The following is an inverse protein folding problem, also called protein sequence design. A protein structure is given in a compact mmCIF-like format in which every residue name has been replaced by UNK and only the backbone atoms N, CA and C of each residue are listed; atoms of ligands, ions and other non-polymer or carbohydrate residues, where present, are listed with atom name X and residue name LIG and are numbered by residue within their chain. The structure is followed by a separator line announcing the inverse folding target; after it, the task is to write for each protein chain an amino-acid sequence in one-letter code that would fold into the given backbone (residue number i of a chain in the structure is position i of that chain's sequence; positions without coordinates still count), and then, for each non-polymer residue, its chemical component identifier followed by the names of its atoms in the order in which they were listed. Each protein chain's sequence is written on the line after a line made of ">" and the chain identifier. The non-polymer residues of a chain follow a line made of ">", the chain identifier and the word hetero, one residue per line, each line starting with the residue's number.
data_IF_003721780411
#
_entry.id   IF_003721780411
#
_cell.length_a   1.000
_cell.length_b   1.000
_cell.length_c   1.000
_cell.angle_alpha   90.00
_cell.angle_beta   90.00
_cell.angle_gamma   90.00
#
_symmetry.space_group_name_H-M   'P 1'
#
loop_
_entity.id
_entity.type
_entity.pdbx_description
1 polymer ?
#
# COMPACT_ATOMS: atom_id res chain seq x y z
N UNK A 1 -0.95 -2.92 7.12
CA UNK A 1 -1.84 -1.35 5.92
C UNK A 1 -1.00 -0.64 5.27
N UNK A 2 -1.41 -0.83 4.22
CA UNK A 2 -1.09 0.30 2.86
C UNK A 2 -1.30 1.72 3.32
N UNK A 3 -0.64 2.62 3.93
CA UNK A 3 -1.33 4.04 4.34
C UNK A 3 -0.93 5.06 3.46
N UNK A 4 -1.20 5.75 2.29
CA UNK A 4 -1.17 6.43 1.52
C UNK A 4 -1.58 8.05 2.24
N UNK A 5 -2.18 7.95 3.16
CA UNK A 5 -2.57 9.53 3.98
C UNK A 5 -3.63 10.46 2.95
N UNK A 6 -4.46 9.29 1.63
CA UNK A 6 -5.67 9.78 1.23
C UNK A 6 -7.01 9.31 2.12
N UNK A 7 -7.92 9.98 1.79
CA UNK A 7 -9.22 9.85 2.46
C UNK A 7 -9.82 8.34 2.30
N UNK A 8 -9.48 8.16 1.43
CA UNK A 8 -10.12 6.28 1.18
C UNK A 8 -9.16 5.63 2.13
N UNK A 9 -7.63 5.44 1.95
CA UNK A 9 -6.78 5.01 3.19
C UNK A 9 -6.66 5.42 4.21
N UNK A 10 -7.30 6.52 5.20
CA UNK A 10 -7.66 7.41 6.29
C UNK A 10 -9.09 6.72 6.65
N UNK A 11 -10.13 6.08 5.93
CA UNK A 11 -10.88 6.07 6.73
C UNK A 11 -11.04 4.42 6.65
N UNK A 12 -9.99 3.35 6.18
CA UNK A 12 -10.12 2.15 6.35
C UNK A 12 -9.02 1.74 7.37
N UNK A 13 -8.04 2.62 7.75
CA UNK A 13 -7.58 2.80 8.90
C UNK A 13 -8.09 3.20 10.06
N UNK A 14 -9.07 3.79 10.39
CA UNK A 14 -9.60 4.17 11.32
C UNK A 14 -10.77 2.81 11.84
N UNK A 15 -11.15 2.51 10.76
CA UNK A 15 -12.38 1.58 10.61
C UNK A 15 -11.66 0.30 11.29
N UNK A 16 -10.47 0.03 11.10
CA UNK A 16 -10.00 -1.00 11.23
C UNK A 16 -9.10 -1.29 13.26
N UNK A 17 -9.38 0.15 13.36
CA UNK A 17 -8.75 0.34 14.60
C UNK A 17 -10.23 0.57 15.52
N UNK A 18 -11.17 1.60 14.90
CA UNK A 18 -11.64 1.85 15.74
C UNK A 18 -13.15 0.92 15.65
N UNK A 19 -13.66 0.19 15.29
CA UNK A 19 -14.54 -0.52 14.69
C UNK A 19 -14.36 -1.84 14.87
N UNK A 20 -13.40 -2.60 14.23
CA UNK A 20 -12.75 -3.96 14.10
C UNK A 20 -11.43 -4.18 15.49
N UNK A 21 -11.48 -2.76 16.29
CA UNK A 21 -10.47 -3.26 17.11
C UNK A 21 -8.66 -4.23 16.60
N UNK A 22 -8.78 -3.70 15.48
CA UNK A 22 -7.10 -4.64 15.23
C UNK A 22 -6.20 -3.89 15.85
N UNK A 23 -4.77 -4.63 16.16
CA UNK A 23 -3.83 -4.05 16.32
C UNK A 23 -3.20 -3.69 14.56
N UNK A 24 -2.86 -3.13 14.15
CA UNK A 24 -2.44 -2.34 12.76
C UNK A 24 -1.18 -2.08 12.66
N UNK A 25 -0.61 -2.26 11.65
CA UNK A 25 1.02 -1.33 11.58
C UNK A 25 0.97 -0.73 10.50
N UNK A 26 0.72 0.52 10.46
CA UNK A 26 0.49 0.94 8.98
C UNK A 26 1.47 1.70 8.32
N UNK A 27 1.74 1.23 6.88
CA UNK A 27 2.75 1.06 6.03
C UNK A 27 2.87 2.78 5.13
N UNK A 28 3.56 3.53 4.96
CA UNK A 28 3.94 3.96 3.55
C UNK A 28 5.00 3.91 3.22
N UNK A 29 5.15 4.06 1.91
CA UNK A 29 5.98 3.85 0.20
C UNK A 29 5.95 5.01 -0.05
N UNK A 30 7.32 5.81 0.38
CA UNK A 30 7.57 6.78 -0.10
C UNK A 30 8.75 5.98 -1.76
N UNK A 31 8.02 6.40 -2.17
CA UNK A 31 8.78 6.62 -3.80
C UNK A 31 8.95 7.90 -4.34
N UNK A 32 9.17 8.78 -3.55
CA UNK A 32 9.68 10.30 -3.91
C UNK A 32 8.30 11.32 -4.77
N UNK A 33 7.56 10.50 -4.60
CA UNK A 33 6.59 11.63 -5.26
C UNK A 33 5.01 11.78 -4.72
N UNK A 34 5.29 11.78 -3.14
CA UNK A 34 4.56 11.94 -2.35
C UNK A 34 4.61 13.44 -1.72
N UNK A 35 2.80 14.27 -2.13
CA UNK A 35 2.64 15.76 -1.83
C UNK A 35 2.85 15.49 -0.45
N UNK A 36 2.89 16.71 -0.12
CA UNK A 36 3.49 17.52 1.12
C UNK A 36 1.98 17.36 1.69
N UNK A 37 0.68 18.07 1.57
CA UNK A 37 -0.20 17.76 2.11
C UNK A 37 -0.64 15.95 2.27
N UNK A 38 -0.45 14.99 1.97
CA UNK A 38 -0.44 13.36 2.41
C UNK A 38 0.44 13.18 3.42
N UNK A 39 1.58 13.54 3.52
CA UNK A 39 2.85 13.65 4.61
C UNK A 39 2.14 14.30 5.78
N UNK A 40 0.98 15.62 5.88
CA UNK A 40 0.96 16.12 7.03
C UNK A 40 -0.59 15.26 7.60
N UNK A 41 -1.04 14.91 6.38
CA UNK A 41 -2.48 14.01 6.68
C UNK A 41 -1.94 12.54 7.48
N UNK A 42 -0.44 12.18 7.13
CA UNK A 42 -0.16 10.66 7.40
C UNK A 42 0.28 10.87 9.18
N UNK A 43 0.97 12.50 9.09
CA UNK A 43 1.06 12.58 10.33
C UNK A 43 0.46 12.75 11.48
N UNK A 44 -0.75 13.46 10.91
CA UNK A 44 -1.50 13.93 12.46
C UNK A 44 -2.51 12.75 12.33
N UNK A 45 -3.40 11.74 11.44
CA UNK A 45 -3.90 10.87 11.79
C UNK A 45 -3.42 9.98 11.97
N UNK A 46 -1.80 9.42 12.16
CA UNK A 46 -1.22 8.20 12.72
C UNK A 46 -0.98 8.68 14.24
N UNK A 47 -0.65 10.06 14.39
CA UNK A 47 -0.30 10.13 16.11
C UNK A 47 -1.92 10.56 16.55
N UNK A 48 -3.30 10.98 15.91
CA UNK A 48 -4.45 10.98 16.83
C UNK A 48 -5.06 9.51 16.86
N UNK A 49 -5.04 8.27 15.81
CA UNK A 49 -5.10 6.98 16.04
C UNK A 49 -4.20 5.99 16.91
N UNK A 50 -3.51 6.76 17.47
CA UNK A 50 -1.95 6.11 18.14
C UNK A 50 -1.83 5.04 17.39
N UNK A 51 -1.54 5.10 16.52
CA UNK A 51 -1.20 3.78 15.57
C UNK A 51 0.70 3.64 15.17
N UNK A 52 0.93 2.54 15.59
CA UNK A 52 2.46 2.50 15.02
C UNK A 52 2.74 2.51 13.20
N UNK A 53 3.71 3.88 12.80
CA UNK A 53 3.39 3.88 11.58
C UNK A 53 5.24 3.65 11.28
N UNK A 54 5.61 3.04 9.75
CA UNK A 54 6.76 3.02 9.06
C UNK A 54 7.00 3.94 7.69
N UNK A 55 7.70 4.36 7.10
CA UNK A 55 8.39 5.00 6.03
C UNK A 55 9.08 3.89 5.40
N UNK A 56 9.04 3.46 4.42
CA UNK A 56 9.79 2.31 3.25
C UNK A 56 9.94 3.56 2.33
N UNK A 57 11.51 3.47 2.21
CA UNK A 57 12.29 4.57 1.50
C UNK A 57 13.16 3.87 0.68
N UNK A 58 12.39 3.41 -0.27
CA UNK A 58 13.86 2.57 -1.49
C UNK A 58 14.77 3.79 -1.83
N UNK A 59 16.35 3.20 -2.19
CA UNK A 59 16.58 4.25 -3.19
C UNK A 59 15.96 4.78 -4.36
N UNK A 60 16.52 6.19 -4.25
CA UNK A 60 15.98 6.66 -5.65
C UNK A 60 16.51 6.19 -6.92
N UNK A 61 17.22 5.84 -7.10
CA UNK A 61 18.00 5.42 -8.12
C UNK A 61 17.41 4.15 -8.58
N UNK A 62 17.04 3.49 -7.36
CA UNK A 62 16.36 2.24 -7.90
C UNK A 62 14.81 2.28 -8.32
N UNK A 63 13.66 3.02 -7.58
CA UNK A 63 13.06 3.63 -8.08
C UNK A 63 12.98 4.03 -9.40
N UNK A 64 13.95 5.04 -9.52
CA UNK A 64 14.16 5.24 -11.03
C UNK A 64 14.46 4.22 -12.19
N UNK A 65 14.69 3.54 -11.80
CA UNK A 65 15.25 2.62 -12.42
C UNK A 65 13.88 1.31 -12.72
N UNK A 66 13.41 0.95 -11.82
CA UNK A 66 12.16 0.05 -11.85
C UNK A 66 11.23 1.41 -13.31
N UNK A 67 10.98 2.46 -12.55
CA UNK A 67 9.86 3.29 -13.77
C UNK A 67 10.39 3.53 -14.61
N UNK A 68 11.71 3.59 -15.09
CA UNK A 68 11.91 3.88 -16.86
C UNK A 68 11.85 1.85 -17.26
N UNK A 69 12.38 1.29 -16.60
CA UNK A 69 12.16 -0.53 -17.01
C UNK A 69 10.51 -0.31 -17.47
N UNK A 70 9.81 0.28 -16.65
CA UNK A 70 8.19 0.06 -16.66
C UNK A 70 7.81 0.43 -18.33
N UNK A 71 8.03 1.73 -18.91
CA UNK A 71 8.03 1.87 -19.92
C UNK A 71 8.56 1.42 -21.11
N UNK A 72 8.81 0.34 -20.65
CA UNK A 72 10.13 -0.70 -22.60
C UNK A 72 8.69 -1.02 -23.14
N UNK A 73 8.47 -1.49 -24.51
CA UNK A 73 7.33 -1.64 -25.23
C UNK A 73 7.01 -3.03 -24.97
N UNK A 74 5.52 -3.80 -25.09
CA UNK A 74 5.07 -4.85 -23.79
C UNK A 74 5.80 -5.39 -22.72
N UNK A 75 6.19 -4.92 -21.79
CA UNK A 75 6.20 -5.13 -20.51
C UNK A 75 5.18 -5.23 -20.12
N UNK A 76 4.07 -4.40 -19.80
CA UNK A 76 2.48 -5.33 -19.77
C UNK A 76 1.60 -4.86 -20.75
N UNK A 77 0.66 -5.92 -20.81
CA UNK A 77 -0.47 -6.48 -21.67
C UNK A 77 -0.94 -5.14 -21.48
N UNK A 78 -1.93 -4.52 -22.65
CA UNK A 78 -3.18 -3.64 -22.94
C UNK A 78 -4.48 -3.52 -21.93
N UNK A 79 -4.58 -4.97 -21.41
CA UNK A 79 -5.69 -5.16 -20.56
C UNK A 79 -5.31 -4.24 -19.01
N UNK A 80 -3.99 -4.06 -18.53
CA UNK A 80 -3.27 -3.69 -17.15
C UNK A 80 -3.13 -2.21 -17.96
N UNK A 81 -2.86 -1.65 -18.84
CA UNK A 81 -2.60 -0.48 -19.16
C UNK A 81 -3.70 0.00 -19.01
N UNK A 82 -4.80 -0.34 -19.41
CA UNK A 82 -6.06 0.25 -19.38
C UNK A 82 -7.02 0.36 -17.78
N UNK A 83 -5.78 -0.10 -16.74
CA UNK A 83 -5.95 -0.03 -15.29
C UNK A 83 -5.60 1.71 -14.57
N UNK A 84 -4.47 1.08 -15.17
CA UNK A 84 -3.79 2.46 -14.49
C UNK A 84 -2.30 2.79 -15.33
N UNK A 85 -0.99 3.30 -15.60
CA UNK A 85 0.04 4.17 -15.82
C UNK A 85 1.06 2.53 -16.08
N UNK A 86 2.01 2.25 -16.64
CA UNK A 86 3.16 1.19 -16.54
C UNK A 86 3.55 1.86 -15.47
N UNK A 87 4.30 2.44 -14.94
CA UNK A 87 4.94 3.23 -13.42
C UNK A 87 4.18 3.08 -12.82
N UNK A 88 2.73 3.21 -12.59
CA UNK A 88 1.52 3.24 -10.94
C UNK A 88 1.39 1.61 -10.96
N UNK A 89 1.26 0.77 -12.30
CA UNK A 89 1.79 -0.28 -11.79
C UNK A 89 2.50 -1.39 -11.23
N UNK A 90 4.06 -0.60 -11.53
CA UNK A 90 5.20 -1.23 -10.96
C UNK A 90 5.08 -0.65 -10.10
N UNK A 91 4.67 0.79 -9.10
CA UNK A 91 4.89 1.18 -8.15
C UNK A 91 3.91 0.61 -7.55
N UNK A 92 2.88 0.15 -7.29
CA UNK A 92 1.70 -0.64 -6.97
C UNK A 92 2.61 -2.06 -6.40
N UNK A 93 3.08 -2.57 -7.73
CA UNK A 93 3.50 -4.38 -7.30
C UNK A 93 4.74 -4.11 -6.16
N UNK A 94 5.35 -3.02 -6.25
CA UNK A 94 6.70 -2.79 -5.12
C UNK A 94 6.08 -2.90 -3.81
N UNK A 95 5.17 -1.62 -3.60
CA UNK A 95 4.37 -1.63 -2.27
C UNK A 95 3.57 -3.13 -1.92
N UNK A 96 2.65 -3.55 -3.06
CA UNK A 96 2.18 -5.23 -2.36
C UNK A 96 3.56 -6.31 -2.01
N UNK A 97 4.30 -6.09 -3.22
CA UNK A 97 5.53 -7.59 -2.59
C UNK A 97 5.60 -7.03 -1.00
N UNK A 98 6.43 -5.83 -1.13
CA UNK A 98 6.92 -5.30 0.11
C UNK A 98 5.74 -5.64 1.36
N UNK A 99 4.42 -5.53 1.30
CA UNK A 99 4.03 -4.99 2.84
C UNK A 99 3.51 -6.99 2.65
N UNK A 100 3.67 -7.91 2.18
CA UNK A 100 3.40 -9.69 1.66
C UNK A 100 4.42 -9.98 2.27
N UNK A 101 5.71 -9.11 2.23
CA UNK A 101 7.56 -9.38 3.15
C UNK A 101 6.98 -8.96 4.42
N UNK A 102 6.50 -7.82 4.99
CA UNK A 102 6.25 -7.65 6.56
C UNK A 102 5.20 -8.26 7.12
N UNK A 103 4.33 -8.66 6.53
CA UNK A 103 3.56 -9.65 6.95
C UNK A 103 3.44 -11.15 7.45
N UNK A 104 4.53 -11.57 6.83
CA UNK A 104 4.95 -12.77 7.03
C UNK A 104 6.47 -12.30 8.11
N UNK A 105 6.88 -11.73 7.91
CA UNK A 105 8.15 -11.29 8.70
C UNK A 105 7.57 -11.03 9.87
N UNK A 106 6.44 -10.61 10.20
CA UNK A 106 5.51 -9.98 11.45
C UNK A 106 4.48 -10.87 12.01
N UNK A 107 4.09 -12.32 11.41
CA UNK A 107 3.50 -13.08 11.46
C UNK A 107 2.17 -12.39 11.40
N UNK A 108 1.60 -11.37 10.54
CA UNK A 108 0.89 -10.92 10.55
C UNK A 108 -0.11 -11.39 9.56
N UNK A 109 -1.45 -12.18 9.55
CA UNK A 109 -2.60 -12.57 9.24
C UNK A 109 -3.36 -11.84 8.13
N UNK A 110 -2.99 -10.43 7.62
CA UNK A 110 -3.93 -9.77 7.05
C UNK A 110 -3.18 -8.84 6.42
N UNK A 111 -3.09 -8.42 5.15
CA UNK A 111 -2.87 -6.97 4.38
C UNK A 111 -3.62 -6.34 3.65
N UNK A 112 -4.07 -4.59 4.21
CA UNK A 112 -4.97 -4.24 3.94
C UNK A 112 -4.76 -3.28 2.65
N UNK A 113 -5.10 -3.02 1.65
CA UNK A 113 -4.93 -2.00 0.49
C UNK A 113 -5.81 -0.76 0.52
N UNK A 114 -5.83 -0.10 1.24
CA UNK A 114 -7.69 0.72 0.82
C UNK A 114 -8.87 0.05 0.41
N UNK A 115 -9.39 -0.08 -0.48
CA UNK A 115 -10.47 -0.68 -0.58
C UNK A 115 -10.28 -2.52 -1.01
N UNK A 116 -9.10 -3.07 -1.24
CA UNK A 116 -9.04 -4.25 -1.29
C UNK A 116 -8.31 -4.81 0.00
N UNK A 117 -8.63 -6.16 0.18
CA UNK A 117 -8.28 -6.53 1.61
C UNK A 117 -7.86 -7.86 0.68
N UNK A 118 -6.13 -7.75 1.66
CA UNK A 118 -5.94 -9.69 0.89
C UNK A 118 -5.33 -10.11 2.56
N UNK A 119 -5.92 -12.00 2.46
CA UNK A 119 -5.46 -12.07 3.57
C UNK A 119 -3.85 -13.26 3.34
N UNK A 120 -3.46 -13.45 4.58
CA UNK A 120 -2.16 -14.74 4.70
C UNK A 120 -2.83 -15.57 5.30
N UNK A 121 -3.01 -16.75 4.34
CA UNK A 121 -3.75 -17.77 5.60
C UNK A 121 -2.99 -18.85 5.10
N UNK A 122 -2.15 -19.82 5.82
CA UNK A 122 -1.85 -21.32 5.61
C UNK A 122 -0.99 -20.83 4.47
N UNK A 123 0.64 -20.00 4.42
CA UNK A 123 1.37 -19.92 3.50
C UNK A 123 0.54 -19.61 1.80
N UNK A 124 -0.38 -18.83 1.56
CA UNK A 124 -1.33 -18.83 0.37
C UNK A 124 -1.71 -17.31 0.68
N UNK A 125 -1.58 -16.70 -0.35
CA UNK A 125 -2.62 -14.91 -0.39
C UNK A 125 -4.06 -15.32 -1.33
N UNK A 126 -5.02 -14.98 -0.18
CA UNK A 126 -6.14 -14.63 -0.74
C UNK A 126 -6.74 -13.10 -0.63
N UNK A 127 -7.00 -13.01 -2.19
CA UNK A 127 -7.46 -11.41 -2.19
C UNK A 127 -9.15 -11.37 -1.97
N UNK A 128 -9.45 -10.40 -1.48
CA UNK A 128 -10.81 -10.03 -1.52
C UNK A 128 -11.14 -8.43 -1.51
N UNK A 129 -12.05 -8.29 -2.82
CA UNK A 129 -11.87 -7.11 -2.96
C UNK A 129 -13.27 -6.27 -1.79
N UNK A 130 -13.87 -5.29 -1.33
CA UNK A 130 -14.64 -5.22 -1.06
C UNK A 130 -15.86 -4.40 -1.97
N UNK A 131 -16.27 -5.12 -2.14
CA UNK A 131 -17.70 -4.10 -3.31
C UNK A 131 -18.24 -2.93 -2.68
N UNK A 132 -18.52 -1.96 -2.60
CA UNK A 132 -19.09 -0.60 -2.45
C UNK A 132 -20.36 -0.74 -2.99
N UNK A 133 -21.23 -1.41 -2.48
CA UNK A 133 -22.41 -1.24 -3.18
C UNK A 133 -23.32 0.45 -3.73
#
# INVERSE_FOLDING_TARGET
>A
MAYSGGKDSTYTLRLLIENYQLKVLAITFNHGFISPTAIENINKVTKHLHVDHEYVSPQTDTIKEVFVKSLFPNFYPLSALKRASAVCISCMNLIKSYLIKKAIEAKAPLVVYGPEITFYIDNRLYQVKIAVK
#
